data_IF_006636879319
#
_entry.id   IF_006636879319
#
_cell.length_a   1.000
_cell.length_b   1.000
_cell.length_c   1.000
_cell.angle_alpha   90.00
_cell.angle_beta   90.00
_cell.angle_gamma   90.00
#
_symmetry.space_group_name_H-M   'P 1'
#
loop_
_entity.id
_entity.type
_entity.pdbx_description
1 polymer ?
#
# COMPACT_ATOMS: atom_id res chain seq x y z
N UNK A 1 13.69 8.48 -9.99
CA UNK A 1 13.15 8.15 -11.72
C UNK A 1 12.79 7.23 -12.06
N UNK A 2 11.60 6.97 -12.59
CA UNK A 2 11.57 5.26 -13.71
C UNK A 2 10.76 5.93 -14.75
N UNK A 3 11.00 5.19 -15.70
CA UNK A 3 10.40 5.16 -16.97
C UNK A 3 9.20 4.90 -17.00
N UNK A 4 7.48 5.21 -17.17
CA UNK A 4 6.40 5.09 -17.13
C UNK A 4 6.03 5.07 -18.48
N UNK A 5 5.12 3.63 -18.44
CA UNK A 5 4.20 3.73 -19.65
C UNK A 5 3.32 3.55 -19.86
N UNK A 6 2.08 4.49 -20.60
CA UNK A 6 0.44 4.51 -20.35
C UNK A 6 -0.32 3.54 -21.69
N UNK A 7 -0.59 2.20 -21.62
CA UNK A 7 -1.41 1.17 -22.53
C UNK A 7 -3.07 1.49 -22.16
N UNK A 8 -3.71 1.19 -23.04
CA UNK A 8 -4.67 0.72 -23.17
C UNK A 8 -5.59 -0.22 -24.10
N UNK A 9 -6.27 -0.95 -23.13
CA UNK A 9 -6.83 -2.19 -23.07
C UNK A 9 -8.22 -2.68 -22.96
N UNK A 10 -8.95 -3.97 -23.25
CA UNK A 10 -10.28 -3.99 -23.40
C UNK A 10 -10.24 -5.42 -22.10
N UNK A 11 -10.97 -4.83 -20.85
CA UNK A 11 -11.23 -6.22 -20.22
C UNK A 11 -12.53 -6.40 -19.93
N UNK A 12 -13.24 -7.58 -19.44
CA UNK A 12 -14.77 -7.71 -18.65
C UNK A 12 -15.17 -6.00 -19.59
N UNK A 13 -15.54 -6.25 -20.76
CA UNK A 13 -16.41 -5.15 -21.43
C UNK A 13 -16.45 -3.66 -21.06
N UNK A 14 -15.50 -3.36 -20.54
CA UNK A 14 -14.64 -2.06 -19.91
C UNK A 14 -13.17 -1.74 -20.52
N UNK A 15 -13.02 -0.43 -21.06
CA UNK A 15 -11.95 0.04 -21.87
C UNK A 15 -10.88 0.53 -20.48
N UNK A 16 -9.63 0.17 -20.04
CA UNK A 16 -8.75 0.37 -19.43
C UNK A 16 -7.89 1.02 -20.33
N UNK A 17 -7.48 2.20 -19.25
CA UNK A 17 -5.79 3.08 -19.39
C UNK A 17 -5.10 2.61 -17.77
N UNK A 18 -3.99 1.94 -18.31
CA UNK A 18 -3.33 1.56 -17.17
C UNK A 18 -1.92 2.15 -17.51
N UNK A 19 -1.20 2.60 -16.27
CA UNK A 19 0.11 3.35 -15.97
C UNK A 19 0.81 2.51 -15.00
N UNK A 20 2.37 2.04 -15.37
CA UNK A 20 2.78 1.13 -15.19
C UNK A 20 4.42 1.71 -15.40
N UNK A 21 5.45 1.20 -14.42
CA UNK A 21 6.51 1.35 -14.68
C UNK A 21 7.21 0.05 -15.81
N UNK A 22 8.33 0.74 -16.54
CA UNK A 22 8.83 -0.49 -17.59
C UNK A 22 10.29 -0.39 -17.04
N UNK A 23 10.92 -1.38 -17.12
CA UNK A 23 12.76 -1.77 -16.77
C UNK A 23 13.24 -0.76 -18.08
N UNK A 24 12.77 -1.72 -19.03
CA UNK A 24 13.55 -1.71 -20.35
C UNK A 24 13.42 -1.65 -21.73
N UNK A 25 13.76 -2.13 -22.64
CA UNK A 25 13.99 -2.16 -23.99
C UNK A 25 14.40 -3.48 -24.91
N UNK A 26 14.76 -4.54 -25.39
CA UNK A 26 15.58 -4.98 -25.74
C UNK A 26 15.69 -4.27 -27.99
N UNK A 27 17.00 -4.03 -28.04
CA UNK A 27 17.08 -3.31 -29.10
C UNK A 27 16.70 -4.55 -30.06
N UNK A 28 15.89 -4.48 -31.09
CA UNK A 28 15.86 -5.41 -32.48
C UNK A 28 16.69 -4.45 -33.33
N UNK A 29 18.20 -5.16 -33.22
CA UNK A 29 18.62 -4.63 -34.28
C UNK A 29 18.07 -4.96 -35.79
N UNK A 30 17.98 -4.53 -37.04
CA UNK A 30 17.79 -4.70 -38.18
C UNK A 30 18.38 -6.03 -38.76
N UNK A 31 17.41 -7.32 -38.98
CA UNK A 31 17.97 -8.28 -39.96
C UNK A 31 17.93 -7.80 -40.74
N UNK A 32 19.20 -8.28 -41.96
CA UNK A 32 19.47 -7.81 -42.88
C UNK A 32 18.58 -8.73 -44.32
N UNK A 33 17.42 -9.78 -43.30
CA UNK A 33 16.18 -9.92 -44.66
C UNK A 33 14.96 -9.22 -44.27
N UNK A 34 14.80 -8.53 -43.35
CA UNK A 34 13.79 -7.39 -42.85
C UNK A 34 14.05 -6.36 -44.02
N UNK A 35 13.68 -6.52 -45.23
CA UNK A 35 13.06 -5.12 -46.38
C UNK A 35 11.72 -5.64 -46.09
N UNK A 36 10.78 -4.11 -45.79
CA UNK A 36 9.80 -4.28 -45.49
C UNK A 36 8.63 -4.58 -46.92
N UNK A 37 8.38 -5.63 -46.56
CA UNK A 37 6.80 -5.88 -47.11
C UNK A 37 5.73 -5.51 -46.67
N UNK A 38 5.77 -4.27 -46.83
CA UNK A 38 4.44 -3.07 -46.82
C UNK A 38 3.26 -4.00 -47.59
N UNK A 39 2.44 -5.07 -46.73
CA UNK A 39 1.13 -5.00 -47.63
C UNK A 39 0.41 -4.17 -47.41
N UNK A 40 -0.19 -4.05 -48.96
CA UNK A 40 -0.64 -2.23 -49.01
C UNK A 40 -2.21 -2.03 -48.00
N UNK A 41 -2.76 -3.27 -47.37
CA UNK A 41 -3.78 -3.67 -45.96
C UNK A 41 -3.28 -2.90 -44.37
N UNK A 42 -2.01 -2.83 -44.56
CA UNK A 42 -1.59 -1.97 -43.27
C UNK A 42 -0.96 -1.47 -43.36
N UNK A 43 -0.47 -0.52 -44.64
CA UNK A 43 -0.59 1.12 -44.73
C UNK A 43 -2.23 1.99 -44.69
N UNK A 44 -2.89 1.05 -45.24
CA UNK A 44 -4.42 1.20 -45.21
C UNK A 44 -5.16 1.40 -43.82
N UNK A 45 -4.91 0.60 -43.28
CA UNK A 45 -5.20 0.51 -41.23
C UNK A 45 -4.22 1.31 -40.44
N UNK A 46 -3.29 1.90 -41.10
CA UNK A 46 -2.09 2.85 -40.32
C UNK A 46 -2.68 3.96 -40.54
N UNK A 47 -3.18 4.51 -42.11
CA UNK A 47 -3.96 5.53 -42.55
C UNK A 47 -5.28 5.75 -42.32
N UNK A 48 -5.98 4.92 -41.84
CA UNK A 48 -7.19 4.97 -41.34
C UNK A 48 -7.27 5.14 -39.52
N UNK A 49 -6.31 4.81 -38.92
CA UNK A 49 -6.18 4.94 -37.78
C UNK A 49 -5.62 6.58 -37.71
N UNK A 50 -4.70 6.97 -38.93
CA UNK A 50 -4.24 8.46 -38.84
C UNK A 50 -5.21 9.66 -38.69
N UNK A 51 -6.34 8.97 -39.29
CA UNK A 51 -7.35 9.85 -40.22
C UNK A 51 -8.61 9.86 -39.15
N UNK A 52 -8.63 8.83 -37.92
CA UNK A 52 -9.52 9.40 -37.02
C UNK A 52 -8.70 9.91 -35.74
N UNK A 53 -7.68 10.35 -35.97
CA UNK A 53 -6.90 10.99 -35.29
C UNK A 53 -7.01 12.68 -35.39
N UNK A 54 -8.34 12.95 -34.84
CA UNK A 54 -8.58 14.40 -34.82
C UNK A 54 -7.68 15.24 -33.93
N UNK A 55 -6.37 15.42 -34.26
CA UNK A 55 -5.55 15.92 -33.68
C UNK A 55 -6.30 17.35 -33.73
N UNK A 56 -6.37 18.47 -32.53
CA UNK A 56 -6.37 19.58 -32.93
C UNK A 56 -5.01 20.02 -33.47
N UNK A 57 -4.74 20.59 -34.15
CA UNK A 57 -3.31 21.15 -34.65
C UNK A 57 -2.69 21.89 -33.83
N UNK A 58 -1.27 21.15 -33.59
CA UNK A 58 -0.53 21.70 -32.72
C UNK A 58 -0.27 23.04 -31.97
N UNK A 59 -0.96 22.90 -30.93
CA UNK A 59 -1.11 24.56 -30.42
C UNK A 59 -0.58 23.61 -28.70
N UNK A 60 0.80 23.76 -28.74
CA UNK A 60 0.86 23.59 -26.96
C UNK A 60 -0.36 23.48 -26.03
N UNK A 61 -0.89 22.21 -25.64
CA UNK A 61 -2.07 22.77 -24.38
C UNK A 61 -1.44 23.23 -23.40
N UNK A 62 -1.43 24.32 -23.47
CA UNK A 62 -0.95 25.09 -21.78
C UNK A 62 -2.54 25.10 -21.26
N UNK A 63 -2.01 23.40 -20.34
CA UNK A 63 -3.05 23.35 -19.06
C UNK A 63 -3.33 24.80 -18.54
N UNK A 64 -3.95 26.07 -18.03
CA UNK A 64 -4.22 26.99 -17.46
C UNK A 64 -3.80 27.23 -15.85
N UNK A 65 -2.59 27.06 -15.83
CA UNK A 65 -2.00 27.05 -14.51
C UNK A 65 -0.91 25.65 -14.40
N UNK A 66 -1.15 25.04 -15.36
CA UNK A 66 0.19 24.17 -14.94
C UNK A 66 1.65 24.75 -15.59
N UNK A 67 2.74 24.38 -14.67
CA UNK A 67 4.16 24.50 -14.92
C UNK A 67 4.20 23.46 -15.50
N UNK A 68 3.59 22.55 -16.36
CA UNK A 68 4.16 21.72 -17.22
C UNK A 68 4.70 21.65 -18.40
N UNK A 69 5.86 21.91 -18.85
CA UNK A 69 6.14 21.50 -20.07
C UNK A 69 6.12 19.91 -20.97
N UNK A 70 4.97 20.00 -22.06
CA UNK A 70 5.31 19.04 -22.39
C UNK A 70 6.17 18.89 -23.66
N UNK A 71 7.76 17.62 -23.58
CA UNK A 71 8.50 18.27 -24.38
C UNK A 71 8.20 16.47 -25.16
N UNK A 72 8.32 16.85 -26.53
CA UNK A 72 8.16 15.45 -27.66
C UNK A 72 9.18 14.82 -27.62
N UNK A 73 10.77 13.90 -26.65
CA UNK A 73 11.60 13.53 -27.54
C UNK A 73 11.72 12.41 -27.70
N UNK A 74 12.96 11.79 -28.62
CA UNK A 74 13.09 10.51 -28.35
C UNK A 74 12.26 9.63 -29.37
N UNK A 75 12.13 8.57 -29.06
CA UNK A 75 11.54 7.37 -29.87
C UNK A 75 10.62 6.67 -29.77
N UNK A 76 9.58 6.14 -30.19
CA UNK A 76 8.47 5.70 -29.85
C UNK A 76 8.77 3.71 -29.60
N UNK A 77 8.96 3.51 -28.52
CA UNK A 77 9.36 2.19 -28.53
C UNK A 77 8.42 1.11 -28.31
N UNK A 78 8.50 0.23 -29.21
CA UNK A 78 7.55 -0.63 -29.75
C UNK A 78 7.03 -1.51 -28.66
N UNK A 79 5.95 -2.06 -28.03
CA UNK A 79 5.29 -2.62 -26.65
C UNK A 79 6.38 -3.95 -26.56
N UNK A 80 6.05 -4.83 -27.87
CA UNK A 80 6.57 -5.83 -28.23
C UNK A 80 7.96 -5.95 -27.79
N UNK A 81 8.74 -4.65 -27.52
CA UNK A 81 10.34 -4.79 -27.07
C UNK A 81 10.31 -4.56 -25.82
N UNK A 82 9.72 -4.06 -25.04
CA UNK A 82 9.79 -3.77 -23.67
C UNK A 82 10.09 -5.33 -22.95
N UNK A 83 10.82 -5.05 -21.70
CA UNK A 83 10.92 -6.38 -20.72
C UNK A 83 10.91 -5.65 -19.78
N UNK A 84 10.52 -6.69 -18.38
CA UNK A 84 10.81 -6.37 -17.21
C UNK A 84 11.71 -7.36 -16.79
N UNK A 85 12.45 -6.73 -15.63
CA UNK A 85 13.40 -7.55 -14.63
C UNK A 85 13.28 -8.19 -13.78
N UNK A 86 13.63 -9.01 -13.45
CA UNK A 86 13.68 -9.80 -11.89
C UNK A 86 15.09 -10.40 -11.45
N UNK A 87 14.72 -10.43 -10.47
CA UNK A 87 16.24 -10.89 -9.63
C UNK A 87 15.75 -12.05 -8.84
N UNK A 88 16.07 -13.17 -8.42
CA UNK A 88 16.44 -14.25 -7.17
C UNK A 88 17.68 -14.81 -6.78
N UNK A 89 17.22 -15.13 -5.78
CA UNK A 89 18.32 -16.68 -5.23
C UNK A 89 18.97 -17.64 -6.41
N UNK A 90 20.18 -18.03 -6.97
CA UNK A 90 20.72 -19.22 -7.85
C UNK A 90 19.73 -20.25 -6.92
N UNK A 91 19.20 -20.69 -5.63
CA UNK A 91 18.52 -21.82 -5.44
C UNK A 91 17.42 -22.10 -5.53
N UNK A 92 16.54 -20.48 -5.98
CA UNK A 92 14.92 -20.17 -5.83
C UNK A 92 14.91 -19.84 -7.01
N UNK A 93 13.99 -20.77 -7.79
CA UNK A 93 13.73 -20.48 -9.12
C UNK A 93 12.22 -19.88 -9.17
N UNK A 94 12.52 -18.37 -10.02
CA UNK A 94 11.38 -17.56 -10.34
C UNK A 94 10.05 -18.55 -11.24
N UNK A 95 9.35 -18.83 -10.92
CA UNK A 95 7.95 -19.20 -11.16
C UNK A 95 7.86 -17.83 -11.81
N UNK A 96 6.95 -18.75 -13.46
CA UNK A 96 6.14 -17.48 -14.16
C UNK A 96 4.98 -17.00 -13.12
N UNK A 97 4.74 -17.70 -12.40
CA UNK A 97 3.03 -17.93 -11.81
C UNK A 97 3.13 -16.19 -10.62
N UNK A 98 4.48 -16.16 -10.23
CA UNK A 98 4.85 -15.03 -9.43
C UNK A 98 5.25 -13.84 -9.83
N UNK A 99 4.94 -13.93 -10.97
CA UNK A 99 4.93 -12.33 -11.72
C UNK A 99 4.28 -12.18 -13.07
N UNK A 100 3.57 -13.58 -13.19
CA UNK A 100 2.40 -13.75 -14.20
C UNK A 100 1.11 -12.04 -14.49
N UNK A 101 0.89 -11.89 -13.31
CA UNK A 101 -0.58 -11.04 -13.29
C UNK A 101 0.31 -10.26 -13.63
N UNK A 102 1.34 -9.65 -12.86
CA UNK A 102 1.60 -8.20 -13.25
C UNK A 102 2.23 -7.83 -14.29
N UNK A 103 2.67 -8.64 -15.67
CA UNK A 103 3.52 -8.88 -16.97
C UNK A 103 1.72 -9.61 -18.21
N UNK A 104 0.93 -9.58 -17.70
CA UNK A 104 -0.55 -9.60 -18.05
C UNK A 104 -1.40 -7.89 -17.69
N UNK A 105 -1.17 -7.91 -16.59
CA UNK A 105 -1.61 -6.38 -16.37
C UNK A 105 -0.35 -4.82 -17.42
N UNK A 106 0.63 -4.91 -17.44
CA UNK A 106 1.34 -4.34 -17.60
C UNK A 106 1.29 -4.59 -19.52
N UNK A 107 1.14 -6.04 -20.07
CA UNK A 107 1.28 -6.54 -21.03
C UNK A 107 2.70 -6.24 -21.65
N UNK A 108 3.71 -6.85 -20.69
CA UNK A 108 4.92 -6.87 -21.37
C UNK A 108 5.17 -8.27 -21.81
N UNK A 109 6.14 -8.27 -22.95
CA UNK A 109 5.79 -9.87 -23.26
C UNK A 109 7.36 -10.20 -23.30
N UNK A 110 8.33 -9.56 -22.24
CA UNK A 110 9.54 -10.17 -21.97
C UNK A 110 9.90 -10.08 -20.49
N UNK A 111 10.66 -11.28 -20.47
CA UNK A 111 11.23 -11.28 -18.56
C UNK A 111 12.88 -11.49 -18.87
N UNK A 112 13.53 -10.60 -18.32
CA UNK A 112 14.71 -10.91 -17.89
C UNK A 112 14.97 -11.34 -16.35
N UNK A 113 15.46 -12.93 -16.62
CA UNK A 113 15.70 -13.20 -14.88
C UNK A 113 17.37 -13.14 -14.89
N UNK A 114 17.52 -12.79 -13.58
CA UNK A 114 18.97 -12.80 -13.35
C UNK A 114 18.87 -13.36 -11.71
N UNK A 115 20.14 -14.39 -12.00
CA UNK A 115 20.05 -15.44 -10.79
C UNK A 115 21.35 -15.23 -10.42
N UNK A 116 21.43 -14.61 -8.83
CA UNK A 116 22.67 -14.61 -8.13
C UNK A 116 22.87 -15.70 -7.12
N UNK A 117 24.47 -15.68 -6.91
CA UNK A 117 24.80 -16.29 -6.18
C UNK A 117 25.47 -15.16 -4.96
N UNK A 118 24.75 -15.34 -3.52
CA UNK A 118 25.52 -14.42 -2.77
C UNK A 118 25.78 -13.01 -3.43
N UNK A 119 24.88 -12.56 -4.48
CA UNK A 119 25.14 -11.03 -4.78
C UNK A 119 25.83 -11.04 -5.95
N UNK A 120 26.81 -12.10 -6.29
CA UNK A 120 26.85 -11.84 -7.09
C UNK A 120 26.25 -12.74 -8.27
N UNK A 121 25.57 -12.46 -9.77
CA UNK A 121 25.05 -12.23 -10.87
C UNK A 121 25.52 -13.22 -11.55
N UNK A 122 24.91 -14.37 -12.22
CA UNK A 122 25.16 -14.35 -13.44
C UNK A 122 24.71 -13.45 -14.57
N UNK A 123 24.97 -14.14 -15.69
CA UNK A 123 24.10 -13.23 -16.91
C UNK A 123 22.95 -13.52 -17.12
N UNK A 124 22.13 -12.70 -17.19
CA UNK A 124 20.49 -12.61 -17.44
C UNK A 124 19.95 -13.51 -18.74
N UNK A 125 19.12 -13.91 -18.83
CA UNK A 125 18.75 -14.75 -19.99
C UNK A 125 17.27 -13.51 -19.95
N UNK A 126 16.70 -13.54 -21.26
CA UNK A 126 16.27 -12.28 -21.98
C UNK A 126 15.40 -13.61 -22.74
N UNK A 127 13.78 -13.59 -22.05
CA UNK A 127 12.66 -15.13 -22.67
C UNK A 127 11.88 -14.60 -23.55
N UNK A 128 10.93 -14.41 -24.33
CA UNK A 128 9.51 -13.83 -24.58
C UNK A 128 8.76 -15.19 -23.55
N UNK A 129 7.95 -14.32 -23.11
CA UNK A 129 6.99 -14.75 -22.24
C UNK A 129 5.73 -15.11 -22.74
N UNK A 130 5.55 -14.35 -23.86
CA UNK A 130 3.85 -14.14 -24.43
C UNK A 130 2.92 -15.24 -24.25
N UNK A 131 3.70 -16.66 -24.64
CA UNK A 131 3.28 -17.61 -24.66
C UNK A 131 2.80 -17.89 -23.03
N UNK A 132 3.95 -18.45 -22.15
CA UNK A 132 3.26 -18.59 -20.72
C UNK A 132 2.18 -17.76 -20.29
N UNK A 133 2.46 -16.23 -20.30
CA UNK A 133 1.23 -15.62 -20.10
C UNK A 133 -0.20 -15.77 -20.57
N UNK A 134 -0.27 -16.09 -21.35
CA UNK A 134 -1.32 -16.80 -22.22
C UNK A 134 -1.63 -18.15 -21.59
N UNK A 135 -0.93 -19.10 -21.15
CA UNK A 135 -1.20 -19.95 -20.58
C UNK A 135 -1.80 -19.58 -19.10
N UNK A 136 -1.09 -18.94 -18.59
CA UNK A 136 -1.50 -18.53 -17.40
C UNK A 136 -3.18 -17.62 -17.31
N UNK A 137 -3.20 -17.14 -18.73
CA UNK A 137 -4.59 -16.37 -18.23
C UNK A 137 -5.90 -17.35 -18.58
N UNK A 138 -5.34 -18.23 -19.16
CA UNK A 138 -6.43 -19.41 -19.68
C UNK A 138 -6.76 -20.72 -18.68
N UNK A 139 -5.26 -20.44 -17.60
CA UNK A 139 -5.81 -21.25 -16.18
C UNK A 139 -6.52 -20.11 -15.57
N UNK A 140 -6.62 -18.83 -15.27
CA UNK A 140 -7.00 -18.75 -14.40
C UNK A 140 -8.31 -17.47 -14.89
N UNK A 141 -9.02 -18.03 -16.13
CA UNK A 141 -9.64 -17.25 -17.00
C UNK A 141 -11.05 -16.87 -15.91
N UNK A 142 -11.35 -18.31 -14.70
CA UNK A 142 -12.85 -18.10 -13.92
C UNK A 142 -12.28 -16.51 -12.75
N UNK A 143 -11.53 -16.58 -12.35
CA UNK A 143 -11.11 -15.63 -11.40
C UNK A 143 -10.96 -14.03 -12.17
N UNK A 144 -10.55 -14.21 -13.58
CA UNK A 144 -10.05 -13.33 -14.25
C UNK A 144 -12.15 -12.43 -14.82
N UNK A 145 -12.59 -13.78 -14.80
CA UNK A 145 -13.95 -13.59 -15.42
C UNK A 145 -15.15 -12.77 -13.99
N UNK A 146 -14.57 -13.14 -12.90
CA UNK A 146 -14.58 -12.83 -11.49
C UNK A 146 -14.16 -11.36 -11.10
N UNK A 147 -12.92 -11.12 -11.70
CA UNK A 147 -12.57 -9.76 -11.32
C UNK A 147 -12.67 -8.55 -12.30
N UNK A 148 -13.50 -9.57 -13.64
CA UNK A 148 -14.15 -8.00 -14.56
C UNK A 148 -15.47 -7.68 -14.12
N UNK A 149 -16.42 -8.94 -13.85
CA UNK A 149 -17.60 -8.68 -12.61
C UNK A 149 -17.64 -7.63 -11.66
N UNK A 150 -16.58 -8.07 -11.13
CA UNK A 150 -15.91 -7.02 -9.65
C UNK A 150 -15.76 -6.22 -9.80
N UNK A 151 -14.96 -5.61 -10.95
CA UNK A 151 -15.13 -3.88 -11.42
C UNK A 151 -16.00 -3.52 -12.37
N UNK A 152 -16.62 -4.22 -12.73
CA UNK A 152 -18.26 -3.82 -13.41
C UNK A 152 -19.16 -2.90 -12.29
N UNK A 153 -19.30 -3.86 -11.03
CA UNK A 153 -19.82 -3.61 -9.90
C UNK A 153 -19.65 -2.48 -8.74
N UNK A 154 -18.27 -2.43 -8.88
CA UNK A 154 -17.51 -0.96 -8.49
C UNK A 154 -17.85 0.06 -9.10
N UNK A 155 -17.92 -0.13 -10.63
CA UNK A 155 -18.22 1.12 -11.32
C UNK A 155 -19.58 1.63 -11.04
N UNK A 156 -20.27 0.27 -11.36
CA UNK A 156 -21.75 0.95 -11.15
C UNK A 156 -22.28 1.48 -9.90
N UNK A 157 -21.47 1.17 -8.55
CA UNK A 157 -21.76 1.63 -7.39
C UNK A 157 -21.29 2.63 -7.24
N UNK A 158 -20.11 3.35 -8.11
CA UNK A 158 -19.54 4.84 -8.00
C UNK A 158 -20.05 6.01 -8.74
N UNK A 159 -21.04 5.19 -10.01
CA UNK A 159 -21.74 6.22 -10.49
C UNK A 159 -22.44 6.48 -9.77
N UNK A 160 -23.87 5.55 -8.95
CA UNK A 160 -24.44 5.36 -7.96
C UNK A 160 -23.94 6.90 -7.17
N UNK A 161 -23.06 7.15 -6.45
CA UNK A 161 -22.64 7.66 -5.37
C UNK A 161 -21.93 8.89 -5.69
N UNK A 162 -22.42 10.01 -6.25
CA UNK A 162 -22.53 11.18 -6.98
C UNK A 162 -21.16 11.62 -6.07
N UNK A 163 -20.13 11.57 -6.57
CA UNK A 163 -18.58 11.69 -5.73
C UNK A 163 -17.64 10.76 -5.65
N UNK A 164 -16.73 10.46 -4.61
CA UNK A 164 -15.85 9.65 -4.25
C UNK A 164 -15.84 8.60 -3.56
N UNK A 165 -15.58 7.28 -3.75
CA UNK A 165 -15.61 6.10 -3.16
C UNK A 165 -14.25 5.65 -2.98
N UNK A 166 -14.58 5.31 -1.52
CA UNK A 166 -13.35 4.33 -1.01
C UNK A 166 -13.65 2.51 -1.10
N UNK A 167 -12.60 2.37 -1.63
CA UNK A 167 -12.84 0.46 -1.98
C UNK A 167 -11.74 -0.10 -1.07
N UNK A 168 -12.29 -0.93 0.24
CA UNK A 168 -11.47 -1.24 0.90
C UNK A 168 -11.43 -3.32 1.06
N UNK A 169 -10.22 -4.08 1.15
CA UNK A 169 -10.61 -4.93 1.09
C UNK A 169 -10.16 -5.54 2.46
N UNK A 170 -11.09 -6.14 3.38
CA UNK A 170 -11.35 -6.87 4.65
C UNK A 170 -10.71 -7.96 4.45
N UNK A 171 -9.53 -8.71 4.69
CA UNK A 171 -9.29 -10.11 4.85
C UNK A 171 -9.84 -10.47 6.05
N UNK A 172 -10.46 -10.29 7.30
CA UNK A 172 -10.94 -10.67 8.13
C UNK A 172 -11.98 -11.27 7.64
N UNK A 173 -12.89 -10.88 7.20
CA UNK A 173 -14.04 -10.85 6.49
C UNK A 173 -14.60 -11.53 5.11
N UNK A 174 -13.25 -11.60 4.56
CA UNK A 174 -12.91 -11.92 2.85
C UNK A 174 -14.12 -11.03 2.52
N UNK A 175 -14.23 -9.80 2.74
CA UNK A 175 -15.37 -8.95 2.01
C UNK A 175 -14.28 -7.51 1.34
N UNK A 176 -15.32 -7.08 0.42
CA UNK A 176 -14.62 -6.01 -0.49
C UNK A 176 -15.74 -4.78 0.26
N UNK A 177 -15.31 -3.56 0.76
CA UNK A 177 -16.31 -3.04 1.28
C UNK A 177 -16.20 -1.59 0.20
N UNK A 178 -16.94 -1.03 0.16
CA UNK A 178 -17.08 0.56 -0.87
C UNK A 178 -18.49 1.26 0.00
N UNK A 179 -17.46 2.37 0.53
CA UNK A 179 -18.04 3.66 1.31
C UNK A 179 -17.69 4.82 0.41
N UNK A 180 -18.61 5.92 0.67
CA UNK A 180 -18.44 6.82 0.37
C UNK A 180 -17.77 7.78 0.99
N UNK A 181 -17.44 8.69 0.34
CA UNK A 181 -15.60 9.27 1.17
C UNK A 181 -16.02 10.92 0.63
N UNK A 182 -15.82 11.77 1.17
CA UNK A 182 -15.48 13.12 0.82
C UNK A 182 -14.12 13.67 0.69
N UNK A 183 -13.64 12.70 0.07
CA UNK A 183 -11.86 12.61 -0.02
C UNK A 183 -11.70 13.53 -1.14
N UNK A 184 -10.59 14.50 -0.95
CA UNK A 184 -10.04 15.53 -1.76
C UNK A 184 -10.41 15.47 -3.58
N UNK A 185 -10.00 15.91 -4.24
CA UNK A 185 -10.36 16.01 -5.56
C UNK A 185 -9.04 14.73 -6.08
N UNK A 186 -8.96 13.67 -6.57
CA UNK A 186 -7.79 13.18 -6.56
C UNK A 186 -6.90 13.57 -8.20
N UNK A 187 -7.51 14.43 -8.88
CA UNK A 187 -7.08 14.50 -10.61
C UNK A 187 -7.46 16.22 -9.94
N UNK A 188 -5.90 16.66 -11.08
CA UNK A 188 -6.32 18.18 -11.19
C UNK A 188 -7.77 18.83 -11.77
N UNK A 189 -8.28 20.36 -11.53
CA UNK A 189 -9.08 20.60 -12.22
C UNK A 189 -9.59 21.14 -13.44
N UNK A 190 -8.60 20.53 -14.41
CA UNK A 190 -9.02 21.08 -15.44
C UNK A 190 -8.91 19.60 -16.24
N UNK A 191 -8.66 18.58 -15.69
CA UNK A 191 -9.10 17.40 -15.94
C UNK A 191 -10.87 16.83 -15.63
N UNK A 192 -10.96 17.46 -14.05
CA UNK A 192 -12.23 17.55 -14.02
C UNK A 192 -13.19 18.44 -15.30
N UNK A 193 -13.30 19.60 -15.29
CA UNK A 193 -13.38 20.22 -16.76
C UNK A 193 -13.43 19.52 -17.74
N UNK A 194 -13.04 18.94 -18.02
CA UNK A 194 -12.79 18.07 -19.45
C UNK A 194 -13.79 17.19 -19.47
N UNK A 195 -13.98 16.59 -18.75
CA UNK A 195 -14.75 15.83 -18.23
C UNK A 195 -16.35 15.67 -18.21
N UNK A 196 -16.68 16.99 -17.68
CA UNK A 196 -17.96 17.86 -17.71
C UNK A 196 -18.39 18.31 -18.97
N UNK A 197 -17.78 18.84 -19.53
CA UNK A 197 -18.07 19.34 -20.85
C UNK A 197 -18.11 18.08 -22.13
N UNK A 198 -18.38 17.24 -21.65
CA UNK A 198 -18.78 16.25 -22.51
C UNK A 198 -20.12 15.66 -22.48
N UNK A 199 -21.06 16.06 -21.63
CA UNK A 199 -22.30 15.57 -21.09
C UNK A 199 -23.13 17.11 -21.29
N UNK A 200 -22.89 17.98 -21.62
CA UNK A 200 -23.97 19.23 -21.65
C UNK A 200 -24.69 19.97 -22.68
N UNK A 201 -25.38 19.12 -23.59
CA UNK A 201 -26.14 19.83 -24.70
C UNK A 201 -27.49 19.47 -23.92
N UNK A 202 -28.11 20.18 -22.61
CA UNK A 202 -29.52 20.61 -22.19
C UNK A 202 -29.19 21.35 -21.41
N UNK A 203 -29.88 23.00 -22.36
CA UNK A 203 -30.63 23.96 -22.06
C UNK A 203 -31.39 24.11 -21.09
N UNK A 204 -31.13 24.59 -19.33
CA UNK A 204 -31.87 24.85 -18.21
C UNK A 204 -32.29 26.53 -18.27
N UNK A 205 -33.61 26.84 -18.25
CA UNK A 205 -33.53 28.27 -17.99
C UNK A 205 -33.64 28.35 -16.50
N UNK A 206 -33.35 29.63 -16.00
CA UNK A 206 -33.04 29.81 -14.68
C UNK A 206 -35.05 30.28 -14.13
N UNK A 207 -34.72 30.03 -13.05
CA UNK A 207 -36.03 30.37 -12.05
C UNK A 207 -35.34 31.17 -10.63
N UNK A 208 -35.36 32.25 -10.06
CA UNK A 208 -35.32 32.52 -8.62
C UNK A 208 -36.53 32.16 -7.87
N UNK A 209 -36.44 32.10 -6.61
CA UNK A 209 -37.54 32.12 -5.64
C UNK A 209 -36.73 31.83 -4.11
N UNK A 210 -37.01 32.83 -3.12
CA UNK A 210 -36.74 32.98 -1.73
C UNK A 210 -37.96 32.26 -1.47
N UNK A 211 -37.46 31.46 0.23
CA UNK A 211 -38.50 31.26 1.07
C UNK A 211 -37.80 30.53 2.43
N UNK A 212 -37.96 31.52 3.71
CA UNK A 212 -37.22 31.37 4.42
C UNK A 212 -38.08 30.18 5.81
N UNK A 213 -37.43 29.94 6.98
CA UNK A 213 -38.45 29.45 7.89
C UNK A 213 -37.60 27.97 8.56
N UNK A 214 -37.20 26.85 9.59
CA UNK A 214 -37.27 27.69 10.92
C UNK A 214 -35.66 27.07 11.57
N UNK A 215 -35.62 27.55 12.35
CA UNK A 215 -34.97 26.32 13.46
C UNK A 215 -35.71 24.74 14.14
N UNK A 216 -34.98 24.26 14.23
CA UNK A 216 -35.06 23.43 15.28
C UNK A 216 -34.00 22.88 15.90
N UNK A 217 -34.06 22.82 17.49
CA UNK A 217 -32.56 21.88 17.88
C UNK A 217 -32.89 20.54 18.09
N UNK A 218 -31.42 20.42 17.13
CA UNK A 218 -31.12 18.68 17.57
C UNK A 218 -28.97 18.82 17.51
N UNK A 219 -28.72 18.23 18.71
CA UNK A 219 -27.28 18.10 19.00
C UNK A 219 -26.34 18.53 17.83
N UNK A 220 -25.63 19.59 17.94
CA UNK A 220 -24.19 19.88 17.00
C UNK A 220 -23.64 18.57 17.52
N UNK A 221 -23.21 17.75 16.65
CA UNK A 221 -21.77 16.66 16.45
C UNK A 221 -20.59 17.57 17.43
N UNK A 222 -19.79 17.22 18.64
CA UNK A 222 -19.05 17.80 18.50
C UNK A 222 -17.56 17.30 17.45
N UNK A 223 -17.21 18.97 17.18
CA UNK A 223 -16.46 19.09 16.36
C UNK A 223 -15.22 17.92 16.67
N UNK A 224 -14.21 17.03 15.41
CA UNK A 224 -13.22 16.13 15.82
C UNK A 224 -12.12 16.87 16.32
N UNK A 225 -11.85 18.26 16.22
CA UNK A 225 -10.72 19.49 17.38
C UNK A 225 -10.74 19.32 18.58
N UNK A 226 -12.00 19.17 18.81
CA UNK A 226 -12.81 18.97 20.50
C UNK A 226 -12.11 17.89 21.14
N UNK A 227 -11.57 16.59 20.50
CA UNK A 227 -11.14 15.65 21.57
C UNK A 227 -9.76 15.46 21.48
N UNK A 228 -9.56 15.35 22.97
CA UNK A 228 -7.83 15.32 22.95
C UNK A 228 -7.31 13.88 22.08
N UNK A 229 -5.65 14.55 21.66
CA UNK A 229 -4.85 13.35 20.53
C UNK A 229 -6.02 13.38 19.20
N UNK A 230 -6.71 13.71 18.86
CA UNK A 230 -7.54 13.60 17.67
C UNK A 230 -6.84 13.67 16.36
N UNK A 231 -5.98 14.36 16.08
CA UNK A 231 -5.05 14.14 15.67
C UNK A 231 -3.69 13.55 15.55
N UNK A 232 -3.08 12.40 16.27
CA UNK A 232 -2.88 11.37 17.01
C UNK A 232 -3.58 10.22 16.52
N UNK A 233 -4.60 10.02 16.70
CA UNK A 233 -5.80 9.27 16.16
C UNK A 233 -5.71 8.99 14.77
N UNK A 234 -5.92 10.00 14.59
CA UNK A 234 -6.08 10.06 12.56
C UNK A 234 -4.73 9.72 11.92
N UNK A 235 -3.28 10.23 12.54
CA UNK A 235 -2.46 9.53 11.92
C UNK A 235 -2.28 7.72 12.12
N UNK A 236 -3.22 7.52 13.75
CA UNK A 236 -3.03 6.17 13.69
C UNK A 236 -3.99 5.42 12.75
N UNK A 237 -4.69 5.86 12.59
CA UNK A 237 -6.04 5.24 11.20
C UNK A 237 -5.38 5.29 10.12
N UNK A 238 -4.51 6.37 9.84
CA UNK A 238 -4.25 6.81 8.14
C UNK A 238 -2.95 5.82 7.79
N UNK A 239 -1.95 6.11 8.81
CA UNK A 239 -0.79 5.04 8.71
C UNK A 239 -0.74 3.98 9.32
N UNK A 240 -1.40 3.45 10.36
CA UNK A 240 -0.90 2.74 11.26
C UNK A 240 -0.62 3.11 12.86
N UNK A 241 -1.30 2.13 13.82
CA UNK A 241 -1.18 2.51 14.78
C UNK A 241 0.29 2.43 15.43
N UNK A 242 1.22 1.88 15.34
CA UNK A 242 2.74 1.99 15.67
C UNK A 242 3.04 3.66 15.93
N UNK A 243 2.61 4.31 14.70
CA UNK A 243 2.97 5.73 14.73
C UNK A 243 2.66 6.80 16.18
N UNK A 244 1.18 5.78 17.02
CA UNK A 244 0.80 6.50 18.16
C UNK A 244 2.10 7.03 19.10
N UNK A 245 3.11 6.11 19.40
CA UNK A 245 4.02 5.44 20.08
C UNK A 245 5.01 6.79 19.82
N UNK A 246 5.53 6.93 18.38
CA UNK A 246 6.10 7.86 17.90
C UNK A 246 5.42 8.97 18.47
N UNK A 247 4.57 9.53 18.33
CA UNK A 247 3.51 10.88 18.14
C UNK A 247 2.91 11.61 20.24
N UNK A 248 3.25 10.68 20.75
CA UNK A 248 2.88 10.54 22.41
C UNK A 248 4.24 10.80 22.75
N UNK A 249 3.72 11.10 24.39
CA UNK A 249 4.42 11.36 24.83
C UNK A 249 5.15 9.51 25.98
N UNK A 250 6.04 9.32 26.70
CA UNK A 250 6.07 8.83 27.38
C UNK A 250 5.37 8.77 29.20
N UNK A 251 3.88 8.79 28.99
CA UNK A 251 3.03 8.41 30.24
C UNK A 251 2.14 8.24 29.89
N UNK A 252 1.71 7.49 31.04
CA UNK A 252 0.49 6.26 30.96
C UNK A 252 -0.81 7.15 30.82
N UNK A 253 -0.90 8.18 31.48
CA UNK A 253 -2.03 8.80 31.70
C UNK A 253 -2.97 9.38 30.22
N UNK A 254 -1.80 9.82 29.80
CA UNK A 254 -1.79 10.21 28.05
C UNK A 254 -2.53 9.06 27.43
N UNK A 255 -1.83 8.27 27.24
CA UNK A 255 -2.51 6.42 26.24
C UNK A 255 -3.36 6.41 26.69
N UNK A 256 -3.86 6.58 28.11
CA UNK A 256 -5.71 5.77 29.06
C UNK A 256 -6.24 7.26 28.48
N UNK A 257 -5.89 8.48 28.31
CA UNK A 257 -6.81 9.62 27.96
C UNK A 257 -7.17 9.33 25.99
N UNK A 258 -5.94 8.94 25.23
CA UNK A 258 -6.15 8.55 24.27
C UNK A 258 -7.20 7.72 23.63
N UNK A 259 -7.01 6.37 24.36
CA UNK A 259 -7.94 4.86 24.47
C UNK A 259 -9.05 5.50 24.61
N UNK A 260 -9.65 6.28 25.92
CA UNK A 260 -11.31 7.19 25.79
C UNK A 260 -11.37 7.88 24.43
N UNK A 261 -10.42 8.83 24.20
CA UNK A 261 -10.77 9.61 23.11
C UNK A 261 -11.03 8.63 21.83
N UNK A 262 -10.58 7.29 21.80
CA UNK A 262 -10.54 6.57 20.41
C UNK A 262 -12.01 6.00 20.67
N UNK A 263 -12.20 5.55 21.86
CA UNK A 263 -13.66 5.23 22.28
C UNK A 263 -14.89 6.09 21.79
N UNK A 264 -14.45 7.22 22.36
CA UNK A 264 -15.51 8.13 22.33
C UNK A 264 -15.86 8.20 20.61
N UNK A 265 -14.85 8.28 19.64
CA UNK A 265 -14.48 8.35 18.54
C UNK A 265 -15.10 7.09 17.65
N UNK A 266 -15.45 5.89 18.01
CA UNK A 266 -16.13 4.70 17.64
C UNK A 266 -15.03 4.40 16.83
N UNK A 267 -13.43 4.40 16.98
CA UNK A 267 -12.78 3.85 16.41
C UNK A 267 -12.24 2.39 16.53
N UNK A 268 -12.65 1.57 15.60
CA UNK A 268 -11.75 0.11 15.63
C UNK A 268 -10.69 -0.13 15.78
N UNK A 269 -9.95 -0.20 17.12
CA UNK A 269 -8.69 -0.31 17.15
C UNK A 269 -8.04 -1.59 17.02
N UNK A 270 -9.07 -2.44 17.29
CA UNK A 270 -8.90 -3.96 17.80
C UNK A 270 -9.03 -4.62 16.17
N UNK A 271 -10.11 -3.94 15.58
CA UNK A 271 -10.82 -4.52 14.27
C UNK A 271 -10.72 -6.37 14.49
N UNK A 272 -11.44 -6.91 15.25
CA UNK A 272 -11.93 -8.18 16.18
C UNK A 272 -10.43 -8.74 16.42
N UNK A 273 -9.28 -8.43 16.28
CA UNK A 273 -8.21 -9.06 16.98
C UNK A 273 -8.31 -9.31 18.63
N UNK A 274 -8.05 -10.47 18.83
CA UNK A 274 -8.01 -10.85 20.33
C UNK A 274 -6.73 -10.89 20.56
N UNK A 275 -6.09 -10.84 22.08
CA UNK A 275 -4.45 -11.22 21.78
C UNK A 275 -3.51 -12.01 21.38
N UNK A 276 -4.68 -13.43 21.36
CA UNK A 276 -3.97 -14.66 20.80
C UNK A 276 -3.08 -14.45 19.04
N UNK A 277 -4.37 -13.12 18.47
CA UNK A 277 -4.31 -12.84 17.07
C UNK A 277 -3.09 -12.03 17.39
N UNK A 278 -2.78 -10.75 18.02
CA UNK A 278 -2.16 -10.15 18.11
C UNK A 278 -0.51 -10.71 18.71
N UNK A 279 -0.58 -11.90 19.34
CA UNK A 279 0.41 -12.49 19.59
C UNK A 279 1.09 -13.43 18.46
N UNK A 280 0.30 -13.99 17.47
CA UNK A 280 0.91 -14.22 16.46
C UNK A 280 1.24 -13.21 15.03
N UNK A 281 0.64 -12.22 15.22
CA UNK A 281 0.64 -10.87 14.71
C UNK A 281 2.09 -10.69 15.05
N UNK A 282 2.40 -10.68 16.33
CA UNK A 282 3.88 -9.45 16.90
C UNK A 282 4.85 -10.99 16.69
N UNK A 283 5.16 -12.35 16.28
CA UNK A 283 5.72 -13.49 15.79
C UNK A 283 6.21 -13.05 14.75
N UNK A 284 5.63 -12.52 13.61
CA UNK A 284 5.49 -12.23 12.44
C UNK A 284 6.62 -10.83 11.79
N UNK A 285 7.34 -10.10 13.34
CA UNK A 285 8.31 -9.18 13.32
C UNK A 285 9.48 -9.85 13.45
N UNK A 286 9.90 -10.97 13.44
CA UNK A 286 10.84 -11.73 13.85
C UNK A 286 11.51 -11.71 12.23
N UNK A 287 12.87 -11.29 12.09
CA UNK A 287 13.57 -11.30 11.08
C UNK A 287 13.49 -12.85 10.69
N UNK A 288 12.87 -13.20 9.58
CA UNK A 288 13.31 -14.75 8.61
C UNK A 288 14.48 -14.50 7.75
N UNK A 289 15.53 -14.40 8.36
CA UNK A 289 16.77 -14.39 7.32
C UNK A 289 16.74 -15.28 6.51
N UNK A 290 16.62 -15.05 5.58
CA UNK A 290 17.02 -15.98 4.07
C UNK A 290 18.09 -16.25 3.81
N UNK A 291 19.00 -16.86 4.07
CA UNK A 291 20.32 -17.32 3.16
C UNK A 291 20.81 -17.07 1.92
N UNK A 292 19.47 -17.47 1.52
CA UNK A 292 19.61 -17.29 -0.19
C UNK A 292 19.61 -16.03 -0.99
N UNK A 293 18.57 -15.39 -0.37
CA UNK A 293 18.55 -13.84 -1.05
C UNK A 293 18.76 -12.86 -0.64
N UNK A 294 19.65 -13.22 0.65
CA UNK A 294 19.84 -12.43 1.51
C UNK A 294 19.83 -11.29 1.76
N UNK A 295 18.57 -11.31 2.57
CA UNK A 295 17.12 -10.62 2.54
C UNK A 295 16.25 -11.05 4.18
N UNK A 296 16.13 -10.32 4.69
CA UNK A 296 15.16 -10.41 6.29
C UNK A 296 14.03 -9.93 5.95
N UNK A 297 13.06 -11.15 5.53
CA UNK A 297 11.55 -10.90 5.80
C UNK A 297 11.20 -10.58 6.68
N UNK A 298 10.71 -9.50 7.29
CA UNK A 298 9.82 -9.22 8.44
C UNK A 298 8.96 -8.21 8.28
N UNK A 299 7.66 -9.13 8.78
CA UNK A 299 6.34 -7.85 8.52
C UNK A 299 6.47 -7.04 10.46
N UNK A 300 7.62 -5.99 10.59
CA UNK A 300 7.60 -5.08 11.56
C UNK A 300 6.71 -3.70 11.62
N UNK A 301 6.27 -3.77 10.85
CA UNK A 301 4.99 -2.54 10.80
C UNK A 301 3.83 -3.62 11.02
N UNK A 302 3.11 -4.74 10.96
CA UNK A 302 1.39 -5.57 11.73
C UNK A 302 2.77 -5.97 13.11
N UNK A 303 3.35 -6.58 13.18
CA UNK A 303 3.95 -6.54 14.79
C UNK A 303 3.92 -4.90 15.81
N UNK A 304 4.42 -4.00 15.26
CA UNK A 304 4.40 -2.85 15.86
C UNK A 304 3.26 -2.27 16.08
N UNK A 305 2.40 -2.63 15.27
CA UNK A 305 0.73 -2.21 14.98
C UNK A 305 -0.01 -2.79 16.10
N UNK A 306 0.81 -4.19 15.98
CA UNK A 306 -0.14 -5.06 17.33
C UNK A 306 0.24 -4.80 18.49
N UNK A 307 1.72 -4.33 18.85
CA UNK A 307 2.05 -3.96 20.14
C UNK A 307 0.76 -2.48 20.75
N UNK A 308 0.75 -1.89 19.67
CA UNK A 308 0.04 -0.58 20.15
C UNK A 308 -1.68 -1.29 20.54
N UNK A 309 -2.29 -2.26 19.81
CA UNK A 309 -3.01 -2.79 19.86
C UNK A 309 -3.06 -3.52 21.20
N UNK A 310 -2.63 -4.20 21.60
CA UNK A 310 -1.88 -5.15 22.79
C UNK A 310 -2.32 -3.80 24.01
N UNK A 311 -1.13 -2.96 23.95
CA UNK A 311 -1.46 -2.01 25.02
C UNK A 311 -3.07 -1.25 25.31
N UNK A 312 -3.96 -1.21 24.01
CA UNK A 312 -5.07 -0.65 23.70
C UNK A 312 -5.92 -2.14 24.65
N UNK A 313 -5.54 -3.25 24.51
CA UNK A 313 -6.58 -4.54 25.27
C UNK A 313 -6.15 -4.29 26.84
N UNK A 314 -4.83 -3.99 27.29
CA UNK A 314 -4.33 -3.53 28.29
C UNK A 314 -5.58 -2.47 29.05
N UNK A 315 -5.61 -1.57 28.37
CA UNK A 315 -6.16 -0.22 29.17
C UNK A 315 -7.44 -0.45 29.00
N UNK A 316 -8.21 -0.76 28.04
CA UNK A 316 -9.34 -1.15 27.88
C UNK A 316 -9.97 -2.54 28.90
N UNK A 317 -9.33 -3.12 29.88
CA UNK A 317 -9.57 -3.94 30.43
C UNK A 317 -10.03 -5.80 29.45
N UNK A 318 -10.03 -6.25 28.53
CA UNK A 318 -10.81 -6.44 28.16
C UNK A 318 -9.90 -7.87 27.82
N UNK A 319 -8.44 -7.95 28.57
CA UNK A 319 -7.74 -9.42 28.74
C UNK A 319 -7.80 -10.03 30.00
N UNK A 320 -8.89 -11.34 29.76
CA UNK A 320 -8.96 -11.98 31.08
C UNK A 320 -7.82 -13.03 31.04
N UNK A 321 -7.33 -13.60 30.27
CA UNK A 321 -6.27 -14.57 30.32
C UNK A 321 -4.73 -13.42 30.66
N UNK A 322 -4.64 -13.92 31.89
CA UNK A 322 -3.06 -12.73 32.71
C UNK A 322 -2.28 -14.00 32.09
N UNK A 323 -2.11 -14.92 32.26
CA UNK A 323 -0.84 -15.66 31.24
C UNK A 323 -0.40 -15.32 29.92
N UNK A 324 -1.63 -15.09 29.45
CA UNK A 324 -1.38 -14.66 27.76
C UNK A 324 -0.63 -13.11 27.79
N UNK A 325 -1.65 -12.41 28.70
CA UNK A 325 -1.23 -11.12 28.89
C UNK A 325 0.42 -10.85 29.37
N UNK A 326 0.80 -11.61 30.53
CA UNK A 326 2.25 -12.08 30.69
C UNK A 326 2.79 -11.91 29.25
N UNK A 327 2.70 -13.52 28.38
CA UNK A 327 3.60 -14.00 27.95
C UNK A 327 3.32 -12.55 26.22
N UNK A 328 2.79 -11.83 26.07
CA UNK A 328 2.81 -11.36 25.48
C UNK A 328 3.71 -10.00 25.33
N UNK A 329 3.38 -9.46 26.79
CA UNK A 329 3.91 -8.51 27.50
C UNK A 329 5.62 -8.63 27.14
N UNK A 330 6.06 -10.35 27.68
CA UNK A 330 7.02 -10.69 27.57
C UNK A 330 8.17 -10.47 26.11
N UNK A 331 7.41 -10.96 25.36
CA UNK A 331 7.72 -10.40 23.79
C UNK A 331 8.01 -9.29 23.66
N UNK A 332 6.71 -8.69 24.04
CA UNK A 332 7.37 -7.02 23.39
C UNK A 332 8.85 -6.49 24.06
N UNK A 333 8.72 -7.00 25.58
CA UNK A 333 9.74 -6.04 26.04
C UNK A 333 11.21 -6.51 25.96
N UNK A 334 10.90 -8.14 25.05
CA UNK A 334 12.72 -8.76 24.62
C UNK A 334 13.08 -8.47 23.46
N UNK A 335 12.25 -8.36 22.79
CA UNK A 335 12.78 -7.83 21.11
C UNK A 335 12.84 -6.53 21.02
N UNK A 336 14.16 -5.88 21.38
CA UNK A 336 14.53 -4.78 21.16
C UNK A 336 15.05 -4.11 19.73
N UNK A 337 15.22 -5.44 18.68
CA UNK A 337 14.59 -5.63 17.27
C UNK A 337 13.51 -5.03 16.74
N UNK A 338 12.30 -5.43 17.09
CA UNK A 338 11.37 -5.19 16.40
C UNK A 338 10.80 -4.02 17.11
N UNK A 339 10.52 -4.11 18.76
CA UNK A 339 9.87 -2.69 19.37
C UNK A 339 11.01 -1.45 19.56
N UNK A 340 10.76 -0.80 19.95
CA UNK A 340 11.41 0.53 19.98
C UNK A 340 11.71 0.74 21.74
N UNK A 341 12.68 1.52 22.25
CA UNK A 341 11.95 1.90 24.25
C UNK A 341 10.95 2.03 24.58
N UNK A 342 10.24 2.92 24.07
CA UNK A 342 8.74 3.36 23.89
C UNK A 342 8.45 2.51 24.15
N UNK A 343 7.90 1.47 22.76
CA UNK A 343 7.09 0.78 22.91
C UNK A 343 7.36 -0.25 23.95
N UNK A 344 8.28 -0.51 24.27
CA UNK A 344 8.72 -1.53 25.64
C UNK A 344 7.93 -1.03 26.55
N UNK A 345 8.43 0.08 26.95
CA UNK A 345 7.98 1.00 28.20
C UNK A 345 6.78 1.25 28.31
N UNK A 346 5.51 1.53 27.18
CA UNK A 346 4.37 2.42 27.71
C UNK A 346 3.71 0.45 27.41
N UNK A 347 3.85 -0.50 26.84
CA UNK A 347 3.46 -1.72 26.74
C UNK A 347 3.79 -2.54 28.29
N UNK A 348 4.64 -2.11 28.71
CA UNK A 348 4.96 -2.58 30.04
C UNK A 348 4.40 -2.05 31.50
N UNK A 349 4.41 -0.24 31.43
CA UNK A 349 3.58 0.10 32.37
C UNK A 349 2.19 -0.35 31.99
N UNK A 350 1.61 -0.26 31.12
CA UNK A 350 -0.28 -0.66 30.74
C UNK A 350 -0.24 -2.19 31.27
N UNK A 351 0.78 -3.51 31.64
CA UNK A 351 0.44 -4.43 31.79
C UNK A 351 0.46 -4.50 33.32
N UNK A 352 1.53 -3.60 33.77
CA UNK A 352 1.45 -3.71 35.55
C UNK A 352 0.50 -2.52 36.18
N UNK A 353 -0.49 -1.95 35.29
CA UNK A 353 -0.82 -0.77 35.80
C UNK A 353 -2.52 -1.77 35.83
N UNK A 354 -2.80 -2.71 35.42
CA UNK A 354 -3.69 -3.68 34.52
C UNK A 354 -3.83 -5.20 35.70
N UNK A 355 -2.42 -5.69 35.49
CA UNK A 355 -2.24 -7.18 36.16
C UNK A 355 -1.39 -7.44 37.20
N UNK A 356 -1.75 -7.80 38.38
CA UNK A 356 -0.40 -8.49 39.44
C UNK A 356 0.57 -9.56 38.54
N UNK A 357 1.45 -9.21 38.37
CA UNK A 357 2.43 -10.24 38.10
C UNK A 357 2.70 -11.34 39.15
N UNK A 358 2.93 -12.38 38.94
CA UNK A 358 3.85 -13.24 40.13
C UNK A 358 5.11 -12.76 40.40
N UNK A 359 5.55 -13.31 41.54
CA UNK A 359 7.09 -12.54 42.29
C UNK A 359 7.90 -13.19 41.47
N UNK A 360 7.88 -14.09 40.61
CA UNK A 360 8.88 -14.75 39.10
C UNK A 360 8.63 -13.94 37.69
N UNK A 361 7.57 -13.43 37.66
CA UNK A 361 7.12 -13.11 36.62
C UNK A 361 7.83 -11.71 36.45
N UNK A 362 7.24 -10.93 37.55
CA UNK A 362 8.09 -9.17 38.08
C UNK A 362 9.54 -9.44 37.71
N UNK A 363 9.90 -10.55 38.50
CA UNK A 363 12.06 -10.22 38.08
C UNK A 363 12.43 -10.43 36.96
N UNK A 364 11.51 -11.16 35.73
CA UNK A 364 11.77 -11.52 34.41
C UNK A 364 11.61 -9.87 33.96
N UNK A 365 10.54 -9.71 33.90
CA UNK A 365 10.27 -8.05 33.62
C UNK A 365 11.02 -6.63 33.87
N UNK A 366 11.52 -6.59 34.99
CA UNK A 366 12.41 -6.20 35.91
C UNK A 366 13.88 -6.49 35.36
N UNK A 367 14.29 -7.59 35.27
CA UNK A 367 15.52 -7.98 34.52
C UNK A 367 15.69 -6.86 33.60
N UNK A 368 14.84 -7.02 32.23
CA UNK A 368 14.35 -6.60 31.28
C UNK A 368 14.23 -4.93 31.15
N UNK A 369 14.09 -4.46 31.79
CA UNK A 369 14.10 -3.03 31.97
C UNK A 369 15.39 -2.72 32.11
N UNK A 370 15.50 -3.17 33.51
CA UNK A 370 17.25 -2.84 33.75
C UNK A 370 18.33 -3.07 32.92
N UNK A 371 18.03 -4.05 31.69
CA UNK A 371 18.66 -4.17 30.68
C UNK A 371 18.89 -2.96 29.60
N UNK A 372 17.78 -2.27 29.66
CA UNK A 372 17.58 -0.90 28.78
C UNK A 372 17.99 0.20 29.08
N UNK A 373 17.88 0.14 30.32
CA UNK A 373 18.11 1.62 31.09
C UNK A 373 19.69 1.86 31.03
N UNK A 374 20.29 0.28 31.17
CA UNK A 374 21.97 0.65 31.19
C UNK A 374 22.25 0.40 29.92
N UNK A 375 21.74 0.19 29.00
CA UNK A 375 22.25 0.19 27.73
C UNK A 375 22.01 1.70 26.58
N UNK A 376 23.23 1.85 25.73
CA UNK A 376 23.61 3.06 25.09
C UNK A 376 22.20 3.09 23.94
N UNK A 377 21.49 2.48 24.14
CA UNK A 377 20.32 2.22 22.90
C UNK A 377 19.24 3.25 23.27
N UNK A 378 19.62 3.82 24.45
CA UNK A 378 18.52 5.26 25.08
C UNK A 378 17.94 6.26 24.52
N UNK A 379 19.48 6.53 23.25
CA UNK A 379 19.45 7.58 22.37
C UNK A 379 18.88 7.17 21.03
N UNK A 380 18.30 6.03 20.56
CA UNK A 380 17.90 6.19 19.06
C UNK A 380 16.38 7.20 19.13
N UNK A 381 17.03 8.26 19.02
CA UNK A 381 15.65 8.85 17.97
C UNK A 381 15.03 8.22 17.08
N UNK A 382 13.13 8.50 17.46
CA UNK A 382 12.12 7.87 16.99
C UNK A 382 12.18 8.56 15.56
N UNK A 383 13.25 8.58 14.76
CA UNK A 383 13.32 8.51 13.57
C UNK A 383 13.79 7.54 12.45
N UNK A 384 12.30 7.38 12.51
CA UNK A 384 12.02 6.52 11.24
C UNK A 384 11.16 7.44 10.33
N UNK A 385 11.51 7.40 8.83
CA UNK A 385 11.19 7.85 7.92
C UNK A 385 10.17 7.22 7.21
N UNK A 386 8.89 7.45 6.37
CA UNK A 386 8.21 6.52 5.96
C UNK A 386 8.96 5.57 5.28
N UNK A 387 8.18 4.31 5.28
CA UNK A 387 8.60 3.51 4.10
C UNK A 387 10.40 3.12 4.02
N UNK A 388 10.13 1.24 4.38
CA UNK A 388 11.60 0.60 3.99
C UNK A 388 12.65 0.86 3.85
N UNK A 389 13.55 0.61 5.38
CA UNK A 389 14.88 0.39 5.40
C UNK A 389 14.74 -0.59 5.44
N UNK A 390 15.58 -1.10 3.94
CA UNK A 390 16.31 -2.91 4.40
C UNK A 390 17.41 -2.34 5.20
N UNK A 391 17.52 -2.95 6.35
CA UNK A 391 18.51 -3.32 7.12
C UNK A 391 19.93 -4.07 6.25
N UNK A 392 20.39 -3.34 5.80
CA UNK A 392 21.97 -3.82 5.64
C UNK A 392 22.84 -3.84 6.56
N UNK A 393 22.46 -5.02 7.63
CA UNK A 393 23.65 -5.81 8.17
C UNK A 393 24.96 -5.90 7.53
N UNK A 394 26.43 -5.26 7.62
CA UNK A 394 27.03 -5.39 7.97
C UNK A 394 27.66 -6.35 8.80
N UNK A 395 27.76 -7.90 8.70
CA UNK A 395 28.22 -8.50 9.91
C UNK A 395 29.65 -8.92 9.77
N UNK A 396 29.76 -7.94 10.95
CA UNK A 396 31.51 -7.21 11.58
C UNK A 396 31.36 -8.08 12.81
N UNK A 397 31.97 -9.17 12.83
CA UNK A 397 32.79 -9.71 14.26
C UNK A 397 32.09 -10.00 15.05
N UNK A 398 31.58 -11.09 15.62
CA UNK A 398 32.55 -11.65 17.02
C UNK A 398 32.47 -13.37 17.05
N UNK A 399 33.66 -13.52 16.63
CA UNK A 399 34.03 -14.63 17.26
C UNK A 399 35.17 -14.23 18.14
N UNK A 400 34.75 -14.74 19.74
CA UNK A 400 36.06 -15.13 20.46
C UNK A 400 34.84 -15.00 22.24
#
# INVERSE_FOLDING_TARGET
>A
TGHHRVISYSFGGLKFVVRHETDGYVKTLPSPDDRPRQTQDEAILSRMMDTLSVSPTTVGHVITGSKLSMCHVGKEVPIESTLEIKTRAMTRRLEIADVAAQLWVSQTPRLARAYHNKGTFQKPQVEDITAEVKAWESDHEEGLKRLGGLIQKIVSIARECAGSVAIKYDVSRDQLQIEKTAAAPTLPEDLYSRWDNTGTNTTQPARNGHERITDTHSSRPKRLDDVPFSKVIQIGVDKGFRHIFRNMPENLADYQELCRSMKRLGTDVLQGRQIRSLMSDMRLGKDDYDPEERRTFSMKSIARDSAFRLLYLFLDGAVSDRNMAYEATLFVVSHARIFKHKTRKMVLEAFNAQFVASDKQRRILDQWQTKWDSSHWSNDLDVTTDECESDFSFDSFNSF
#
